data_IF_019083942303
#
_entry.id   IF_019083942303
#
_cell.length_a   1.000
_cell.length_b   1.000
_cell.length_c   1.000
_cell.angle_alpha   90.00
_cell.angle_beta   90.00
_cell.angle_gamma   90.00
#
_symmetry.space_group_name_H-M   'P 1'
#
loop_
_entity.id
_entity.type
_entity.pdbx_description
1 polymer ?
#
# COMPACT_ATOMS: atom_id res chain seq x y z
N UNK A 1 -22.93 25.73 -12.73
CA UNK A 1 -23.27 24.11 -12.26
C UNK A 1 -23.60 24.10 -11.33
N UNK A 2 -24.69 23.18 -11.15
CA UNK A 2 -25.48 22.87 -9.30
C UNK A 2 -24.19 22.13 -8.84
N UNK A 3 -23.97 22.37 -7.61
CA UNK A 3 -22.22 22.13 -6.76
C UNK A 3 -23.43 20.44 -5.91
N UNK A 4 -24.48 20.57 -5.93
CA UNK A 4 -25.24 19.41 -4.89
C UNK A 4 -26.24 18.54 -6.28
N UNK A 5 -26.04 17.50 -6.12
CA UNK A 5 -26.51 16.42 -6.95
C UNK A 5 -28.18 16.06 -6.38
N UNK A 6 -29.46 16.96 -6.82
CA UNK A 6 -30.79 16.83 -6.30
C UNK A 6 -31.35 15.21 -5.81
N UNK A 7 -30.92 14.53 -6.57
CA UNK A 7 -31.28 13.13 -6.33
C UNK A 7 -30.69 12.59 -5.10
N UNK A 8 -29.26 12.63 -4.66
CA UNK A 8 -28.85 12.64 -3.51
C UNK A 8 -29.16 13.07 -2.68
N UNK A 9 -29.11 14.45 -2.81
CA UNK A 9 -29.74 15.06 -1.61
C UNK A 9 -31.21 14.78 -1.15
N UNK A 10 -31.61 14.10 -2.52
CA UNK A 10 -33.25 13.55 -1.33
C UNK A 10 -33.03 12.47 -0.70
N UNK A 11 -32.01 11.43 -1.40
CA UNK A 11 -31.89 10.36 -0.97
C UNK A 11 -31.34 10.27 0.90
N UNK A 12 -30.23 11.36 0.68
CA UNK A 12 -29.91 12.24 2.18
C UNK A 12 -31.52 12.21 3.26
N UNK A 13 -32.28 12.76 2.29
CA UNK A 13 -33.07 13.60 3.34
C UNK A 13 -34.06 11.98 3.67
N UNK A 14 -34.22 11.35 2.99
CA UNK A 14 -35.34 10.19 2.77
C UNK A 14 -34.84 8.49 3.78
N UNK A 15 -33.60 8.44 3.22
CA UNK A 15 -33.00 7.46 3.99
C UNK A 15 -33.20 7.13 5.37
N UNK A 16 -33.46 5.52 5.63
CA UNK A 16 -33.75 5.75 7.03
C UNK A 16 -32.40 4.84 7.57
N UNK A 17 -31.30 4.78 7.15
CA UNK A 17 -29.82 4.58 7.36
C UNK A 17 -29.45 5.75 8.15
N UNK A 18 -29.62 6.76 7.97
CA UNK A 18 -29.32 7.82 9.08
C UNK A 18 -29.88 7.63 10.17
N UNK A 19 -31.17 7.63 10.20
CA UNK A 19 -32.00 7.13 11.41
C UNK A 19 -31.78 6.16 12.01
N UNK A 20 -31.56 5.03 11.46
CA UNK A 20 -30.79 3.75 12.65
C UNK A 20 -29.56 3.93 13.39
N UNK A 21 -28.77 4.69 12.41
CA UNK A 21 -27.10 5.31 12.63
C UNK A 21 -27.58 6.21 14.04
N UNK A 22 -28.16 7.06 14.01
CA UNK A 22 -28.97 7.59 15.44
C UNK A 22 -29.57 6.94 16.38
N UNK A 23 -30.00 6.08 15.80
CA UNK A 23 -30.46 5.07 17.15
C UNK A 23 -29.42 4.45 17.68
N UNK A 24 -28.32 3.90 17.17
CA UNK A 24 -27.10 3.43 17.63
C UNK A 24 -26.45 4.39 17.87
N UNK A 25 -26.60 5.63 18.33
CA UNK A 25 -25.63 6.83 18.38
C UNK A 25 -24.29 6.97 17.52
N UNK A 26 -24.54 6.06 15.98
CA UNK A 26 -23.16 5.81 15.07
C UNK A 26 -23.21 7.60 14.88
N UNK A 27 -21.96 8.20 14.93
CA UNK A 27 -21.70 9.81 14.22
C UNK A 27 -22.23 9.57 12.77
N UNK A 28 -22.87 10.54 12.12
CA UNK A 28 -22.92 10.73 10.33
C UNK A 28 -22.82 11.52 10.15
N UNK A 29 -21.56 11.64 9.02
CA UNK A 29 -21.00 12.60 8.57
C UNK A 29 -21.71 12.79 6.88
N UNK A 30 -21.73 13.77 6.41
CA UNK A 30 -22.00 14.17 4.79
C UNK A 30 -21.41 14.27 3.67
N UNK A 31 -21.18 13.05 3.26
CA UNK A 31 -19.27 13.66 2.39
C UNK A 31 -19.64 14.62 0.88
N UNK A 32 -18.89 15.28 0.87
CA UNK A 32 -19.15 16.21 -0.17
C UNK A 32 -17.70 16.02 -1.03
N UNK A 33 -17.83 15.12 -2.38
CA UNK A 33 -17.06 14.75 -3.13
C UNK A 33 -16.53 16.04 -4.21
N UNK A 34 -15.55 16.34 -4.76
CA UNK A 34 -15.07 16.65 -5.99
C UNK A 34 -14.03 15.91 -6.88
N UNK A 35 -14.13 16.05 -7.82
CA UNK A 35 -12.98 14.95 -8.83
C UNK A 35 -12.44 16.11 -9.85
N UNK A 36 -11.25 15.53 -9.46
CA UNK A 36 -9.88 15.83 -11.35
C UNK A 36 -9.70 17.38 -10.68
N UNK A 37 -8.59 17.90 -11.81
CA UNK A 37 -8.17 19.33 -11.62
C UNK A 37 -8.84 20.29 -11.87
N UNK A 38 -9.86 20.20 -13.04
CA UNK A 38 -10.34 21.19 -13.20
C UNK A 38 -11.59 22.04 -12.43
N UNK A 39 -11.92 20.68 -12.04
CA UNK A 39 -13.60 21.08 -11.04
C UNK A 39 -12.75 21.71 -9.48
N UNK A 40 -11.54 21.31 -9.31
CA UNK A 40 -11.30 21.88 -7.96
C UNK A 40 -10.46 23.28 -7.94
N UNK A 41 -10.04 23.64 -9.53
CA UNK A 41 -9.09 24.56 -9.67
C UNK A 41 -10.59 25.98 -9.79
N UNK A 42 -11.74 25.15 -10.20
CA UNK A 42 -12.53 26.45 -10.48
C UNK A 42 -13.35 26.76 -9.70
N UNK A 43 -13.54 25.93 -8.35
CA UNK A 43 -14.36 25.73 -7.03
C UNK A 43 -12.83 26.73 -6.22
N UNK A 44 -12.10 26.38 -6.09
CA UNK A 44 -11.52 26.85 -5.48
C UNK A 44 -10.88 28.49 -5.77
N UNK A 45 -10.56 28.63 -6.95
CA UNK A 45 -10.83 29.77 -7.56
C UNK A 45 -10.93 31.16 -7.35
N UNK A 46 -12.49 30.14 -6.34
CA UNK A 46 -13.95 31.42 -6.49
C UNK A 46 -14.43 31.44 -5.05
N UNK A 47 -14.39 32.49 -4.40
CA UNK A 47 -14.31 32.45 -2.81
C UNK A 47 -16.06 32.66 -2.55
N UNK A 48 -16.81 33.01 -3.92
CA UNK A 48 -18.09 33.29 -3.95
C UNK A 48 -18.85 31.98 -3.93
N UNK A 49 -18.38 30.64 -4.41
CA UNK A 49 -18.78 29.79 -4.60
C UNK A 49 -19.07 28.79 -2.61
N UNK A 50 -17.38 28.93 -2.59
CA UNK A 50 -17.48 28.44 -0.86
C UNK A 50 -18.48 28.94 -0.28
N UNK A 51 -19.05 30.31 -0.21
CA UNK A 51 -20.30 30.44 1.09
C UNK A 51 -21.69 29.70 0.72
N UNK A 52 -21.82 29.65 -1.05
CA UNK A 52 -22.87 28.84 -1.70
C UNK A 52 -23.00 27.61 -1.34
N UNK A 53 -21.66 26.98 -1.19
CA UNK A 53 -21.66 24.94 -0.80
C UNK A 53 -22.17 25.57 0.93
N UNK A 54 -21.18 26.06 1.59
CA UNK A 54 -20.96 26.42 2.56
C UNK A 54 -22.66 26.56 3.64
N UNK A 55 -23.62 27.01 2.75
CA UNK A 55 -24.66 27.64 3.39
C UNK A 55 -25.66 26.47 3.15
N UNK A 56 -25.44 25.75 1.85
CA UNK A 56 -26.08 24.37 1.44
C UNK A 56 -25.78 23.40 2.35
N UNK A 57 -24.63 23.17 2.59
CA UNK A 57 -24.37 22.02 3.41
C UNK A 57 -24.73 22.37 4.94
N UNK A 58 -24.80 23.46 5.49
CA UNK A 58 -25.32 23.92 6.87
C UNK A 58 -27.33 23.47 6.83
N UNK A 59 -27.94 23.63 6.14
CA UNK A 59 -28.95 23.44 5.92
C UNK A 59 -29.21 21.77 5.72
N UNK A 60 -28.61 21.22 4.95
CA UNK A 60 -28.53 19.59 4.91
C UNK A 60 -28.41 18.72 5.89
N UNK A 61 -27.60 19.70 6.75
CA UNK A 61 -27.00 18.79 7.64
C UNK A 61 -27.79 19.04 8.79
N UNK A 62 -28.46 20.63 9.37
CA UNK A 62 -29.41 20.96 10.10
C UNK A 62 -30.80 20.20 9.78
N UNK A 63 -31.39 19.91 8.68
CA UNK A 63 -32.92 18.84 7.91
C UNK A 63 -32.28 17.60 8.83
N UNK A 64 -31.30 16.85 9.04
CA UNK A 64 -31.48 15.34 9.58
C UNK A 64 -30.46 15.47 11.00
N UNK A 65 -30.29 17.10 11.58
CA UNK A 65 -29.81 16.55 12.38
C UNK A 65 -28.26 15.71 12.44
N UNK A 66 -27.36 15.73 11.21
CA UNK A 66 -26.31 15.53 11.19
C UNK A 66 -25.14 16.21 11.62
N UNK A 67 -23.93 14.77 12.20
CA UNK A 67 -22.80 15.16 12.99
C UNK A 67 -22.17 16.11 11.94
N UNK A 68 -21.77 15.93 11.12
CA UNK A 68 -20.54 17.44 9.93
C UNK A 68 -20.58 16.65 9.01
N UNK A 69 -19.39 17.21 7.95
CA UNK A 69 -18.99 16.54 6.95
C UNK A 69 -17.60 16.03 6.91
N UNK A 70 -17.77 15.09 5.82
CA UNK A 70 -16.29 14.42 5.13
C UNK A 70 -16.11 15.17 4.00
N UNK A 71 -14.94 15.96 3.70
CA UNK A 71 -14.10 16.46 2.55
C UNK A 71 -13.41 15.45 1.56
N UNK A 72 -14.30 14.76 0.86
CA UNK A 72 -13.21 14.31 -0.22
C UNK A 72 -13.00 14.72 -1.62
N UNK A 73 -12.04 15.82 -1.81
CA UNK A 73 -11.75 16.04 -2.82
C UNK A 73 -10.85 15.58 -3.55
N UNK A 74 -10.64 15.10 -4.58
CA UNK A 74 -9.33 14.43 -5.04
C UNK A 74 -8.95 14.85 -6.51
N UNK A 75 -7.85 15.35 -6.66
CA UNK A 75 -6.99 15.72 -8.30
C UNK A 75 -7.01 17.32 -7.79
N UNK A 76 -6.71 17.78 -6.25
CA UNK A 76 -6.31 19.18 -6.34
C UNK A 76 -5.13 19.83 -6.55
N UNK A 77 -5.47 20.59 -7.83
CA UNK A 77 -4.18 21.99 -8.07
C UNK A 77 -3.14 21.93 -7.22
N UNK A 78 -2.26 22.13 -7.38
CA UNK A 78 -0.87 22.18 -6.39
C UNK A 78 -1.07 23.58 -6.34
N UNK A 79 -1.21 24.53 -7.69
CA UNK A 79 -1.62 25.96 -7.20
C UNK A 79 -3.00 26.66 -6.40
N UNK A 80 -3.10 25.35 -5.49
CA UNK A 80 -4.72 25.55 -5.37
C UNK A 80 -4.46 25.27 -3.30
N UNK A 81 -3.28 24.79 -3.10
CA UNK A 81 -2.98 24.01 -1.66
C UNK A 81 -3.44 25.35 -0.39
N UNK A 82 -3.03 26.75 -0.99
CA UNK A 82 -3.17 27.69 0.48
C UNK A 82 -5.28 28.09 -0.35
N UNK A 83 -5.48 28.07 -1.26
CA UNK A 83 -6.80 28.15 -1.53
C UNK A 83 -7.72 27.09 -0.60
N UNK A 84 -7.17 25.77 -1.00
CA UNK A 84 -7.53 24.77 -0.31
C UNK A 84 -7.84 24.69 1.39
N UNK A 85 -6.42 25.11 1.89
CA UNK A 85 -6.75 25.14 3.44
C UNK A 85 -7.60 26.69 4.29
N UNK A 86 -7.75 27.86 2.93
CA UNK A 86 -8.16 28.66 3.36
C UNK A 86 -10.00 27.91 3.38
N UNK A 87 -10.52 27.32 2.33
CA UNK A 87 -11.64 26.90 2.54
C UNK A 87 -12.41 25.84 3.53
N UNK A 88 -11.52 25.22 3.79
CA UNK A 88 -11.10 24.65 5.15
C UNK A 88 -11.63 25.17 6.60
N UNK A 89 -10.64 26.13 6.93
CA UNK A 89 -11.13 27.13 7.58
C UNK A 89 -12.04 27.89 7.67
N UNK A 90 -12.79 28.56 6.57
CA UNK A 90 -13.84 28.98 6.12
C UNK A 90 -15.30 28.30 6.59
N UNK A 91 -15.07 26.68 6.09
CA UNK A 91 -15.99 25.90 6.24
C UNK A 91 -16.03 25.28 8.10
N UNK A 92 -14.96 25.64 8.97
CA UNK A 92 -14.95 25.06 9.86
C UNK A 92 -15.52 26.49 10.63
N UNK A 93 -15.26 27.83 10.65
CA UNK A 93 -15.86 28.70 11.09
C UNK A 93 -17.13 29.17 10.84
N UNK A 94 -18.16 28.88 9.53
CA UNK A 94 -19.27 28.92 9.43
C UNK A 94 -20.13 27.64 9.91
N UNK A 95 -19.64 26.33 9.71
CA UNK A 95 -20.37 25.05 10.39
C UNK A 95 -20.41 25.36 12.42
N UNK A 96 -19.22 25.97 12.48
CA UNK A 96 -19.40 26.15 14.01
C UNK A 96 -20.30 27.14 14.35
N UNK A 97 -20.61 28.37 13.49
CA UNK A 97 -21.80 29.70 13.89
C UNK A 97 -23.16 28.65 13.88
N UNK A 98 -22.87 27.63 12.78
CA UNK A 98 -24.66 27.44 12.17
C UNK A 98 -25.34 26.20 12.03
N UNK A 99 -24.60 25.28 12.98
CA UNK A 99 -25.01 24.22 12.86
C UNK A 99 -25.60 24.30 14.35
N UNK A 100 -26.20 23.53 14.63
CA UNK A 100 -27.68 23.95 15.82
C UNK A 100 -27.16 22.72 17.13
N UNK A 101 -26.90 22.98 18.77
CA UNK A 101 -26.88 22.45 19.43
C UNK A 101 -25.67 21.47 19.56
N UNK A 102 -24.58 21.35 18.44
CA UNK A 102 -23.57 20.33 18.74
C UNK A 102 -22.43 21.08 17.91
N UNK A 103 -21.17 20.34 18.36
CA UNK A 103 -19.91 20.95 17.30
C UNK A 103 -20.03 20.02 16.19
N UNK A 104 -19.88 20.62 14.69
CA UNK A 104 -19.63 19.91 13.62
C UNK A 104 -18.73 19.23 14.02
N UNK A 105 -18.64 18.22 13.34
CA UNK A 105 -17.13 17.11 12.88
C UNK A 105 -17.01 17.91 11.08
N UNK A 106 -15.64 17.74 11.16
CA UNK A 106 -15.27 17.41 9.66
C UNK A 106 -14.02 16.80 9.70
N UNK A 107 -14.44 15.91 8.43
CA UNK A 107 -13.54 14.68 8.31
C UNK A 107 -12.80 15.13 7.01
N UNK A 108 -11.55 14.94 6.30
CA UNK A 108 -10.79 15.41 5.34
C UNK A 108 -10.47 13.87 4.93
N UNK A 109 -10.71 13.54 3.66
CA UNK A 109 -10.28 12.40 3.15
C UNK A 109 -8.87 12.24 2.61
N UNK A 110 -8.41 11.54 2.72
CA UNK A 110 -6.87 11.87 2.05
C UNK A 110 -6.29 10.95 1.18
N UNK A 111 -5.69 10.76 -0.31
CA UNK A 111 -5.04 9.89 -0.83
C UNK A 111 -3.99 8.92 -0.32
N UNK A 112 -3.83 7.68 -1.22
CA UNK A 112 -2.72 7.26 -0.21
C UNK A 112 -1.27 7.74 -0.79
N UNK A 113 -1.19 8.73 -1.46
CA UNK A 113 -0.34 9.38 -2.37
C UNK A 113 -0.37 10.69 -2.44
N UNK A 114 -0.14 11.34 -1.23
CA UNK A 114 0.19 13.32 -1.71
C UNK A 114 1.14 13.88 -2.45
N UNK A 115 1.21 13.43 -3.61
CA UNK A 115 1.96 14.13 -4.32
C UNK A 115 1.84 15.82 -4.31
N UNK A 116 3.96 15.65 -3.96
CA UNK A 116 3.73 16.99 -4.25
C UNK A 116 3.18 17.61 -2.67
N UNK A 117 2.96 17.26 -1.36
CA UNK A 117 1.95 17.39 -0.30
C UNK A 117 1.04 18.89 -0.48
N UNK A 118 0.23 18.20 -1.77
CA UNK A 118 -0.89 19.22 -1.91
C UNK A 118 -1.80 19.42 -0.57
N UNK A 119 -2.07 18.35 0.07
CA UNK A 119 -2.86 18.62 0.87
C UNK A 119 -2.11 19.21 2.15
N UNK A 120 -1.66 19.80 2.87
CA UNK A 120 -0.82 20.18 4.00
C UNK A 120 -1.62 20.05 5.73
N UNK A 121 -1.17 18.69 5.68
CA UNK A 121 -1.59 18.47 6.88
C UNK A 121 -1.45 19.09 8.39
N UNK A 122 -0.55 19.98 8.10
CA UNK A 122 0.42 19.93 9.21
C UNK A 122 -0.87 22.04 9.34
N UNK A 123 -1.21 22.39 8.51
CA UNK A 123 -2.11 23.27 8.32
C UNK A 123 -3.55 22.90 9.16
N UNK A 124 -3.72 21.99 8.22
CA UNK A 124 -5.58 21.72 8.09
C UNK A 124 -5.72 20.93 9.56
N UNK A 125 -4.83 20.51 10.41
CA UNK A 125 -4.67 19.72 11.14
C UNK A 125 -5.70 20.51 12.37
N UNK A 126 -5.43 21.89 12.24
CA UNK A 126 -6.33 23.40 13.53
C UNK A 126 -7.54 23.14 12.56
N UNK A 127 -8.29 22.77 11.90
CA UNK A 127 -9.55 23.28 11.20
C UNK A 127 -10.20 21.77 11.00
N UNK A 128 -9.13 20.58 11.01
CA UNK A 128 -10.22 19.17 10.62
C UNK A 128 -9.77 18.24 12.42
N UNK A 129 -11.34 17.43 12.08
CA UNK A 129 -11.28 16.38 13.29
C UNK A 129 -10.55 14.84 13.13
N UNK A 130 -10.72 14.78 11.71
CA UNK A 130 -10.96 13.60 11.53
C UNK A 130 -9.88 13.47 9.91
N UNK A 131 -9.00 13.06 9.53
CA UNK A 131 -8.37 12.45 8.46
C UNK A 131 -8.28 11.44 8.50
N UNK A 132 -8.96 10.82 7.30
CA UNK A 132 -9.27 9.45 6.40
C UNK A 132 -8.32 9.17 5.66
N UNK A 133 -7.40 8.88 5.58
CA UNK A 133 -6.30 7.92 4.46
C UNK A 133 -6.73 6.80 3.84
N UNK A 134 -7.02 7.20 2.62
CA UNK A 134 -7.72 5.95 1.48
C UNK A 134 -6.23 5.21 0.97
N UNK A 135 -6.26 3.94 2.31
CA UNK A 135 -5.55 2.81 2.22
C UNK A 135 -6.01 1.56 1.11
N UNK A 136 -6.34 1.86 -0.20
CA UNK A 136 -6.57 1.35 -0.91
C UNK A 136 -6.27 1.41 -2.57
N UNK A 137 -6.43 0.89 -3.51
CA UNK A 137 -6.30 1.09 -5.13
C UNK A 137 -4.70 1.34 -5.60
N UNK A 138 -3.84 0.68 -4.91
CA UNK A 138 -2.66 0.40 -4.73
C UNK A 138 -2.41 -0.12 -6.20
N UNK A 139 -2.81 -1.19 -6.82
CA UNK A 139 -2.78 -1.85 -7.71
C UNK A 139 -3.87 -2.46 -8.22
N UNK A 140 -4.54 -1.18 -9.38
CA UNK A 140 -6.06 -1.26 -9.82
C UNK A 140 -5.91 -0.96 -11.05
N UNK A 141 -4.68 -1.32 -11.94
CA UNK A 141 -4.57 -0.31 -13.50
C UNK A 141 -4.17 -1.71 -14.44
N UNK A 142 -4.12 -1.27 -15.19
CA UNK A 142 -4.26 -2.63 -16.40
C UNK A 142 -2.39 -2.81 -16.19
N UNK A 143 -1.45 -1.86 -15.47
CA UNK A 143 -0.32 -2.85 -15.70
C UNK A 143 0.13 -2.69 -14.53
N UNK A 144 -0.50 -2.89 -13.05
CA UNK A 144 -0.39 -3.20 -11.78
C UNK A 144 -0.89 -4.41 -11.06
N UNK A 145 -0.35 -5.70 -11.18
CA UNK A 145 -1.39 -6.73 -11.21
C UNK A 145 -0.79 -7.20 -9.32
N UNK A 146 -1.97 -6.86 -8.71
CA UNK A 146 -1.63 -7.17 -7.30
C UNK A 146 -2.62 -7.13 -6.22
N UNK A 147 -2.24 -6.59 -4.80
CA UNK A 147 -2.86 -6.63 -3.64
C UNK A 147 -3.58 -4.91 -3.90
N UNK A 148 -5.18 -4.80 -3.34
CA UNK A 148 -5.82 -3.92 -3.71
C UNK A 148 -5.06 -3.40 -2.17
N UNK A 149 -4.50 -3.39 -1.57
CA UNK A 149 -4.23 -2.86 0.14
C UNK A 149 -3.16 -3.44 0.47
N UNK A 150 -1.88 -3.60 -0.20
CA UNK A 150 -0.77 -4.39 0.27
C UNK A 150 -0.01 -3.76 1.39
N UNK A 151 0.63 -4.15 2.72
CA UNK A 151 0.39 -4.14 3.68
C UNK A 151 2.17 -3.59 3.87
N UNK A 152 2.72 -4.37 2.95
CA UNK A 152 4.42 -3.96 2.66
C UNK A 152 4.82 -3.90 1.15
N UNK A 153 5.48 -3.20 0.42
CA UNK A 153 5.49 -3.43 -0.88
C UNK A 153 6.16 -4.42 -1.31
N UNK A 154 5.79 -4.66 -2.21
CA UNK A 154 6.62 -6.09 -3.10
C UNK A 154 7.96 -5.73 -3.35
N UNK A 155 8.38 -4.64 -4.04
CA UNK A 155 9.88 -3.52 -4.23
C UNK A 155 9.80 -2.55 -3.50
N UNK A 156 11.19 -1.89 -3.45
CA UNK A 156 11.14 -0.71 -2.16
C UNK A 156 10.74 0.02 -2.60
N UNK A 157 10.32 0.24 -3.87
CA UNK A 157 9.49 1.76 -4.84
C UNK A 157 8.25 1.75 -4.68
N UNK A 158 7.44 0.27 -4.59
CA UNK A 158 6.20 0.04 -4.72
C UNK A 158 5.37 0.76 -3.35
N UNK A 159 4.22 1.14 -4.02
CA UNK A 159 3.70 1.91 -2.50
C UNK A 159 2.57 1.14 -1.76
N UNK A 160 2.49 0.73 -0.76
CA UNK A 160 1.78 0.13 0.15
C UNK A 160 1.29 1.04 1.59
N UNK A 161 0.77 0.16 2.19
CA UNK A 161 0.19 0.84 3.91
C UNK A 161 1.19 1.50 4.58
N UNK A 162 2.19 0.47 5.07
CA UNK A 162 3.23 1.13 5.59
C UNK A 162 4.36 2.55 5.09
N UNK A 163 4.38 2.09 3.87
CA UNK A 163 4.76 3.63 3.19
C UNK A 163 4.19 4.59 3.14
N UNK A 164 2.66 4.53 2.90
CA UNK A 164 2.00 5.51 2.84
C UNK A 164 1.64 6.16 4.21
N UNK A 165 1.38 5.09 5.45
CA UNK A 165 1.19 5.93 6.78
C UNK A 165 2.64 6.56 7.31
N UNK A 166 3.55 5.91 7.01
CA UNK A 166 5.44 6.09 7.17
C UNK A 166 5.05 7.83 6.16
N UNK A 167 4.89 8.05 5.25
CA UNK A 167 5.28 8.94 5.01
C UNK A 167 3.89 10.65 5.45
N UNK A 168 2.91 9.68 5.73
CA UNK A 168 1.91 11.03 6.44
C UNK A 168 2.21 11.24 8.17
N UNK A 169 2.96 10.05 8.76
CA UNK A 169 3.42 10.67 10.31
C UNK A 169 4.68 11.35 10.20
N UNK A 170 5.50 11.42 9.31
CA UNK A 170 7.18 11.80 8.98
C UNK A 170 6.91 13.29 8.67
N UNK A 171 5.52 13.47 7.85
CA UNK A 171 4.88 15.02 7.62
C UNK A 171 4.21 15.60 8.58
N UNK A 172 3.88 14.72 9.60
CA UNK A 172 3.59 15.00 11.34
C UNK A 172 2.04 15.01 11.42
N UNK A 173 1.60 14.10 10.70
CA UNK A 173 -0.06 14.34 11.21
C UNK A 173 -0.14 13.74 12.40
N UNK A 174 -1.29 14.29 12.84
CA UNK A 174 -1.61 13.53 14.58
C UNK A 174 -2.30 11.75 14.11
N UNK A 175 -1.32 11.19 14.61
CA UNK A 175 -2.65 10.04 14.93
C UNK A 175 -3.68 9.61 14.79
N UNK A 176 -3.69 10.42 16.13
CA UNK A 176 -4.82 10.29 16.78
C UNK A 176 -6.24 10.83 16.24
N UNK A 177 -5.68 11.81 15.21
CA UNK A 177 -6.97 12.42 14.35
C UNK A 177 -6.70 11.19 13.22
N UNK A 178 -6.22 10.07 12.67
CA UNK A 178 -5.50 9.45 11.61
C UNK A 178 -6.48 8.10 11.80
N UNK A 179 -7.31 7.88 10.70
CA UNK A 179 -8.09 6.75 10.42
C UNK A 179 -7.29 6.12 8.77
N UNK A 180 -7.29 4.87 9.19
CA UNK A 180 -7.08 4.35 7.79
C UNK A 180 -8.04 3.58 7.56
N UNK A 181 -8.50 3.93 6.23
CA UNK A 181 -9.30 3.40 5.52
C UNK A 181 -8.86 2.21 4.36
N UNK A 182 -9.33 0.86 4.30
CA UNK A 182 -9.34 -0.22 4.31
C UNK A 182 -10.19 -1.18 3.44
N UNK A 183 -10.24 -1.83 2.00
CA UNK A 183 -10.91 -2.09 1.20
C UNK A 183 -11.83 -3.40 1.44
N UNK A 184 -12.90 -3.29 1.74
CA UNK A 184 -13.86 -4.39 1.73
C UNK A 184 -14.70 -5.40 0.03
N UNK A 185 -13.09 -5.13 -0.53
CA UNK A 185 -13.32 -5.22 -2.11
C UNK A 185 -11.73 -5.57 -2.57
N UNK A 186 -11.72 -6.30 -3.59
CA UNK A 186 -10.71 -7.26 -3.90
C UNK A 186 -10.70 -6.63 -5.85
N UNK A 187 -9.57 -7.02 -6.64
CA UNK A 187 -9.39 -6.99 -7.97
C UNK A 187 -9.52 -8.19 -8.53
N UNK A 188 -9.70 -8.23 -9.74
CA UNK A 188 -10.09 -9.30 -10.65
C UNK A 188 -9.27 -8.85 -11.95
N UNK A 189 -8.35 -9.78 -12.40
CA UNK A 189 -7.54 -9.65 -13.91
C UNK A 189 -7.85 -11.17 -14.51
N UNK A 190 -8.32 -10.78 -15.72
CA UNK A 190 -8.87 -12.07 -16.75
C UNK A 190 -7.35 -12.09 -17.94
N UNK A 191 -7.67 -13.19 -18.22
CA UNK A 191 -6.59 -13.14 -19.31
C UNK A 191 -6.48 -14.48 -19.84
N UNK A 192 -5.44 -14.93 -20.84
CA UNK A 192 -5.57 -16.09 -21.53
C UNK A 192 -4.08 -17.55 -21.08
N UNK A 193 -4.66 -18.50 -20.88
CA UNK A 193 -3.15 -19.36 -20.88
C UNK A 193 -2.90 -19.82 -22.52
N UNK A 194 -1.07 -19.52 -22.77
CA UNK A 194 -0.67 -19.79 -23.40
C UNK A 194 -0.08 -21.21 -23.71
N UNK A 195 0.02 -21.58 -25.02
CA UNK A 195 0.27 -22.86 -25.18
C UNK A 195 1.95 -22.87 -24.88
N UNK A 196 2.57 -22.22 -24.29
CA UNK A 196 3.87 -22.04 -23.60
C UNK A 196 4.25 -21.91 -22.52
N UNK A 197 3.13 -21.88 -21.55
CA UNK A 197 2.06 -21.30 -20.20
C UNK A 197 2.33 -20.24 -19.89
N UNK A 198 2.83 -19.34 -20.70
CA UNK A 198 2.56 -17.62 -20.17
C UNK A 198 1.57 -17.21 -20.34
N UNK A 199 1.09 -16.60 -19.36
CA UNK A 199 -0.30 -16.01 -18.87
C UNK A 199 -0.46 -14.22 -19.54
N UNK A 200 -1.50 -13.83 -20.39
CA UNK A 200 -1.57 -12.44 -20.51
C UNK A 200 -2.56 -12.42 -19.48
N UNK A 201 -2.81 -11.65 -18.46
CA UNK A 201 -3.52 -10.94 -18.06
C UNK A 201 -3.81 -9.45 -17.94
N UNK A 202 -5.45 -8.90 -18.31
CA UNK A 202 -5.67 -7.53 -18.08
C UNK A 202 -6.18 -7.00 -16.80
N UNK A 203 -6.52 -6.13 -15.93
CA UNK A 203 -7.54 -5.68 -15.25
C UNK A 203 -9.00 -5.62 -15.78
N UNK A 204 -9.85 -6.47 -15.00
CA UNK A 204 -11.03 -6.92 -15.29
C UNK A 204 -12.16 -5.90 -15.10
N UNK A 205 -11.86 -6.01 -13.58
CA UNK A 205 -12.91 -5.03 -12.61
C UNK A 205 -12.81 -5.43 -10.69
N UNK A 206 -13.48 -4.32 -10.11
CA UNK A 206 -13.03 -4.54 -8.74
C UNK A 206 -14.31 -5.68 -8.28
N UNK A 207 -13.85 -6.06 -7.34
CA UNK A 207 -14.77 -7.20 -6.78
C UNK A 207 -15.13 -7.47 -5.58
N UNK A 208 -16.57 -7.10 -4.98
CA UNK A 208 -16.83 -6.86 -4.01
C UNK A 208 -16.31 -8.07 -2.72
N UNK A 209 -16.05 -8.25 -1.55
CA UNK A 209 -16.25 -9.24 -0.92
C UNK A 209 -17.37 -10.52 -0.96
N UNK A 210 -18.25 -10.10 -0.70
CA UNK A 210 -19.15 -10.87 -1.19
C UNK A 210 -19.28 -11.48 -2.56
N UNK A 211 -18.52 -10.99 -3.90
CA UNK A 211 -18.80 -11.57 -5.22
C UNK A 211 -17.53 -12.28 -5.00
N UNK A 212 -16.44 -12.23 -4.05
CA UNK A 212 -15.01 -12.79 -3.73
C UNK A 212 -15.46 -14.30 -3.00
N UNK A 213 -16.22 -14.41 -2.41
CA UNK A 213 -17.20 -15.17 -1.67
C UNK A 213 -18.16 -15.88 -2.11
N UNK A 214 -18.36 -15.52 -2.92
CA UNK A 214 -19.65 -15.84 -4.26
C UNK A 214 -19.10 -17.40 -4.78
N UNK A 215 -17.57 -16.62 -5.65
CA UNK A 215 -16.64 -17.35 -6.68
C UNK A 215 -16.31 -18.59 -5.67
N UNK A 216 -16.22 -18.74 -4.58
CA UNK A 216 -15.95 -20.04 -3.95
C UNK A 216 -16.46 -21.28 -3.56
N UNK A 217 -17.64 -20.69 -4.03
CA UNK A 217 -18.94 -21.54 -3.94
C UNK A 217 -19.82 -22.09 -5.11
N UNK A 218 -19.10 -21.77 -6.35
CA UNK A 218 -18.84 -22.12 -7.20
C UNK A 218 -17.95 -23.43 -7.91
N UNK A 219 -18.92 -24.44 -8.36
CA UNK A 219 -19.02 -25.98 -8.95
C UNK A 219 -17.49 -26.26 -9.15
N UNK A 220 -16.95 -25.60 -10.45
CA UNK A 220 -15.50 -25.43 -10.35
C UNK A 220 -14.26 -25.09 -9.32
N UNK A 221 -14.57 -24.29 -8.54
CA UNK A 221 -13.81 -24.16 -7.42
C UNK A 221 -13.98 -25.84 -6.30
N UNK A 222 -14.69 -25.54 -5.92
CA UNK A 222 -14.93 -26.47 -4.91
C UNK A 222 -14.55 -28.09 -5.44
N UNK A 223 -14.62 -28.32 -6.95
CA UNK A 223 -14.32 -29.56 -7.72
C UNK A 223 -12.95 -29.79 -7.47
N UNK A 224 -12.52 -28.52 -7.87
CA UNK A 224 -10.70 -28.28 -7.86
C UNK A 224 -10.10 -28.32 -6.43
N UNK A 225 -10.79 -27.85 -5.67
CA UNK A 225 -10.14 -27.80 -4.16
C UNK A 225 -9.35 -26.27 -4.15
N UNK A 226 -9.57 -25.70 -5.04
CA UNK A 226 -9.21 -24.32 -5.00
C UNK A 226 -9.35 -23.95 -3.68
N UNK A 227 -8.15 -23.33 -3.22
CA UNK A 227 -7.97 -22.43 -1.60
C UNK A 227 -7.41 -20.93 -2.11
N UNK A 228 -7.56 -19.86 -1.41
CA UNK A 228 -6.60 -18.51 -1.12
C UNK A 228 -5.39 -19.12 -1.18
N UNK A 229 -4.38 -18.48 -1.35
CA UNK A 229 -3.01 -18.70 -1.39
C UNK A 229 -3.01 -17.33 -0.62
N UNK A 230 -1.98 -17.32 0.86
CA UNK A 230 -1.54 -15.80 1.42
C UNK A 230 -0.22 -15.62 0.97
N UNK A 231 -0.20 -14.30 -0.07
CA UNK A 231 1.06 -13.24 0.26
C UNK A 231 1.48 -12.63 1.35
N UNK A 232 2.46 -12.95 1.43
CA UNK A 232 2.51 -12.23 3.50
C UNK A 232 3.21 -11.34 3.25
N UNK A 233 3.68 -10.64 2.35
CA UNK A 233 4.34 -9.29 1.80
C UNK A 233 3.12 -8.22 2.23
N UNK A 234 2.69 -8.03 1.52
CA UNK A 234 1.41 -7.65 1.14
C UNK A 234 0.34 -7.71 1.85
N UNK A 235 0.25 -9.01 2.72
CA UNK A 235 -0.45 -9.73 3.60
C UNK A 235 -1.82 -9.54 2.95
N UNK A 236 -2.19 -10.18 1.72
CA UNK A 236 -3.47 -10.33 0.90
C UNK A 236 -3.41 -11.48 0.36
N UNK A 237 -4.66 -12.23 0.39
CA UNK A 237 -4.67 -13.87 0.01
C UNK A 237 -5.19 -13.11 -2.01
N UNK A 238 -4.65 -14.15 -2.59
CA UNK A 238 -5.13 -14.00 -3.96
C UNK A 238 -5.51 -15.72 -4.11
N UNK A 239 -6.28 -15.86 -5.85
CA UNK A 239 -6.23 -17.22 -6.26
C UNK A 239 -6.54 -17.04 -7.70
N UNK A 240 -5.89 -18.49 -8.39
CA UNK A 240 -5.87 -18.52 -10.09
C UNK A 240 -6.77 -19.44 -9.83
N UNK A 241 -7.56 -18.90 -11.53
CA UNK A 241 -8.64 -19.91 -11.96
C UNK A 241 -8.52 -20.23 -13.14
N UNK A 242 -8.29 -21.24 -13.58
CA UNK A 242 -8.25 -21.86 -15.15
C UNK A 242 -9.69 -22.17 -15.69
N UNK A 243 -10.04 -21.70 -16.23
CA UNK A 243 -11.32 -22.50 -17.38
C UNK A 243 -10.92 -23.56 -17.95
N UNK A 244 -11.79 -24.73 -18.72
CA UNK A 244 -11.65 -25.63 -20.09
C UNK A 244 -11.33 -24.90 -21.10
N UNK A 245 -11.73 -23.66 -21.54
CA UNK A 245 -11.41 -22.81 -22.69
C UNK A 245 -10.00 -21.92 -22.45
N UNK A 246 -9.48 -22.10 -21.45
CA UNK A 246 -7.98 -21.87 -21.24
C UNK A 246 -8.01 -20.49 -20.68
N UNK A 247 -9.20 -19.53 -20.56
CA UNK A 247 -9.44 -18.33 -19.94
C UNK A 247 -8.94 -18.94 -18.32
N UNK A 248 -7.99 -17.47 -18.02
CA UNK A 248 -7.50 -17.42 -16.62
C UNK A 248 -8.15 -16.48 -16.06
N UNK A 249 -8.44 -16.15 -14.55
CA UNK A 249 -8.75 -15.10 -13.29
C UNK A 249 -7.90 -15.41 -12.28
N UNK A 250 -7.35 -13.81 -12.38
CA UNK A 250 -6.80 -13.83 -10.45
C UNK A 250 -7.37 -12.50 -9.95
N UNK A 251 -7.61 -13.41 -8.86
CA UNK A 251 -8.41 -12.63 -7.79
C UNK A 251 -7.55 -12.05 -6.73
N UNK A 252 -7.06 -10.73 -6.16
CA UNK A 252 -6.55 -10.41 -5.30
C UNK A 252 -7.63 -9.76 -4.21
N UNK A 253 -7.72 -10.16 -2.96
CA UNK A 253 -8.87 -9.79 -2.02
C UNK A 253 -8.34 -10.00 0.00
N UNK A 254 -8.91 -9.37 0.55
CA UNK A 254 -8.19 -9.08 1.61
C UNK A 254 -9.60 -9.99 2.85
N UNK A 255 -9.39 -10.71 3.28
CA UNK A 255 -10.12 -11.35 4.68
C UNK A 255 -10.38 -11.17 5.89
N UNK A 256 -10.71 -12.08 6.76
CA UNK A 256 -11.18 -11.74 8.20
C UNK A 256 -9.58 -11.78 8.71
N UNK A 257 -8.52 -12.47 8.45
CA UNK A 257 -7.36 -12.72 8.70
C UNK A 257 -6.47 -11.72 8.14
N UNK A 258 -6.19 -11.36 6.74
CA UNK A 258 -5.17 -10.43 6.45
C UNK A 258 -5.87 -8.72 6.42
N UNK A 259 -6.84 -8.82 6.79
CA UNK A 259 -8.08 -7.25 7.56
C UNK A 259 -7.63 -7.63 8.52
N UNK A 260 -7.19 -8.53 9.79
CA UNK A 260 -6.95 -8.53 11.04
C UNK A 260 -5.69 -7.86 11.38
N UNK A 261 -4.61 -8.37 10.41
CA UNK A 261 -3.48 -7.65 10.56
C UNK A 261 -2.96 -6.76 10.28
N UNK A 262 -3.70 -5.62 9.19
CA UNK A 262 -3.92 -4.55 8.57
C UNK A 262 -4.66 -3.41 9.73
N UNK A 263 -5.47 -3.85 10.91
CA UNK A 263 -5.95 -3.81 11.88
C UNK A 263 -4.94 -3.41 13.43
N UNK A 264 -4.29 -4.74 13.52
CA UNK A 264 -3.26 -4.60 14.30
C UNK A 264 -2.21 -3.34 13.78
N UNK A 265 -2.02 -3.63 12.49
CA UNK A 265 -0.99 -2.09 12.45
C UNK A 265 -1.42 -0.76 12.41
N UNK A 266 -2.38 -0.55 12.41
CA UNK A 266 -3.11 0.49 12.92
C UNK A 266 -3.22 0.60 14.17
N UNK A 267 -3.62 0.11 14.59
CA UNK A 267 -3.63 0.05 16.33
C UNK A 267 -2.02 0.00 16.87
N UNK A 268 -1.00 -0.73 16.68
CA UNK A 268 0.52 -0.58 16.88
C UNK A 268 0.58 1.09 16.37
N UNK A 269 0.05 1.77 15.32
CA UNK A 269 0.42 2.91 15.12
C UNK A 269 -0.34 4.21 16.12
N UNK A 270 -0.87 3.84 16.85
CA UNK A 270 -1.97 4.19 17.62
C UNK A 270 -2.89 5.46 16.95
N UNK A 271 -3.41 4.98 15.80
CA UNK A 271 -4.43 5.61 15.00
C UNK A 271 -5.97 5.49 15.91
N UNK A 272 -6.30 6.80 15.21
CA UNK A 272 -7.69 7.07 15.83
C UNK A 272 -8.58 5.56 15.18
N UNK A 273 -8.18 5.12 14.42
CA UNK A 273 -8.96 3.91 14.16
C UNK A 273 -8.59 3.78 12.67
N UNK A 274 -9.98 2.62 12.19
CA UNK A 274 -9.83 2.29 10.65
C UNK A 274 -10.88 2.71 9.80
N UNK A 275 -11.57 2.81 9.19
CA UNK A 275 -12.68 3.13 8.00
C UNK A 275 -12.35 1.78 6.93
N UNK A 276 -13.61 1.56 6.64
CA UNK A 276 -13.77 0.42 5.90
C UNK A 276 -14.85 1.13 4.54
N UNK A 277 -14.41 0.33 3.16
CA UNK A 277 -14.94 1.04 2.03
C UNK A 277 -15.08 0.00 0.93
N UNK A 278 -16.12 -0.53 1.04
CA UNK A 278 -17.61 0.22 1.98
C UNK A 278 -18.81 -0.73 2.13
N UNK A 279 -19.45 0.24 3.17
CA UNK A 279 -20.45 -0.53 3.57
C UNK A 279 -21.41 -1.86 2.99
N UNK A 280 -21.57 -3.23 3.46
CA UNK A 280 -22.47 -3.73 2.50
C UNK A 280 -22.06 -4.58 1.42
N UNK A 281 -20.39 -4.33 0.99
CA UNK A 281 -19.71 -4.96 -0.08
C UNK A 281 -19.26 -6.40 0.63
N UNK A 282 -19.76 -6.62 2.28
CA UNK A 282 -19.40 -8.00 2.54
C UNK A 282 -20.81 -8.29 2.59
N UNK A 283 -21.94 -8.42 2.09
CA UNK A 283 -23.35 -8.24 2.92
C UNK A 283 -23.51 -9.78 2.18
N UNK A 284 -23.85 -10.20 3.47
CA UNK A 284 -24.52 -12.33 3.80
C UNK A 284 -23.18 -12.64 4.43
N UNK A 285 -22.03 -11.93 4.98
CA UNK A 285 -20.93 -12.61 5.43
C UNK A 285 -20.56 -11.74 6.92
N UNK A 286 -20.69 -12.29 7.38
CA UNK A 286 -20.16 -11.12 9.33
C UNK A 286 -18.59 -11.45 9.43
N UNK A 287 -17.92 -12.32 9.43
CA UNK A 287 -16.47 -12.48 9.48
C UNK A 287 -15.76 -11.38 9.87
N UNK A 288 -15.72 -10.38 8.60
CA UNK A 288 -14.82 -9.06 8.84
C UNK A 288 -15.63 -8.17 9.92
N UNK A 289 -17.00 -8.10 9.79
CA UNK A 289 -17.40 -7.29 11.25
C UNK A 289 -16.57 -8.04 12.67
N UNK A 290 -16.57 -9.35 12.86
CA UNK A 290 -16.39 -10.31 13.98
C UNK A 290 -14.97 -9.81 13.99
N UNK A 291 -13.72 -9.85 13.13
CA UNK A 291 -12.92 -9.22 13.40
C UNK A 291 -12.32 -8.20 13.88
N UNK A 292 -13.12 -6.81 13.53
CA UNK A 292 -13.31 -5.52 13.85
C UNK A 292 -13.84 -5.25 15.39
N UNK A 293 -14.95 -6.36 15.79
CA UNK A 293 -15.24 -6.15 17.10
C UNK A 293 -14.82 -6.91 18.05
N UNK A 294 -13.69 -7.89 17.67
CA UNK A 294 -12.63 -8.57 18.19
C UNK A 294 -11.23 -7.94 18.78
N UNK A 295 -11.08 -6.83 17.90
CA UNK A 295 -9.85 -5.75 17.80
C UNK A 295 -10.28 -4.72 18.31
N UNK A 296 -11.38 -3.87 18.36
CA UNK A 296 -11.45 -2.69 18.83
C UNK A 296 -12.57 -2.83 20.12
N UNK A 297 -12.98 -4.08 20.63
CA UNK A 297 -13.39 -4.17 21.77
C UNK A 297 -13.59 -3.47 23.05
N UNK A 298 -13.77 -3.08 24.07
CA UNK A 298 -13.10 -2.16 25.00
C UNK A 298 -11.67 -2.84 26.22
N UNK A 299 -11.88 -4.47 26.26
CA UNK A 299 -10.99 -5.37 26.88
C UNK A 299 -9.96 -5.30 25.83
N UNK A 300 -9.50 -5.04 24.42
CA UNK A 300 -8.51 -4.99 23.64
C UNK A 300 -7.37 -5.16 24.05
N UNK A 301 -6.13 -6.44 23.81
CA UNK A 301 -5.09 -6.64 24.60
C UNK A 301 -4.46 -5.94 23.17
N UNK A 302 -2.92 -5.42 24.35
CA UNK A 302 -1.60 -4.66 23.28
C UNK A 302 -0.99 -5.59 21.98
N UNK A 303 -1.36 -5.28 21.26
CA UNK A 303 -1.37 -5.62 19.74
C UNK A 303 0.48 -5.27 19.24
N UNK A 304 0.94 -5.69 18.66
CA UNK A 304 2.28 -6.47 18.41
C UNK A 304 2.31 -5.63 16.75
N UNK A 305 3.16 -4.82 16.45
CA UNK A 305 3.11 -4.49 15.09
C UNK A 305 3.77 -5.08 14.45
N UNK A 306 2.63 -5.45 13.15
CA UNK A 306 2.66 -7.10 12.50
C UNK A 306 3.76 -6.52 11.32
N UNK A 307 4.33 -5.30 11.00
CA UNK A 307 5.17 -5.13 9.97
C UNK A 307 7.00 -5.58 10.84
N UNK A 308 6.71 -5.31 11.81
CA UNK A 308 8.54 -6.19 12.20
C UNK A 308 8.20 -7.77 12.42
N UNK A 309 6.86 -8.42 12.25
CA UNK A 309 6.85 -9.96 11.95
C UNK A 309 6.89 -10.52 10.47
N UNK A 310 6.52 -9.70 9.71
CA UNK A 310 6.43 -10.05 8.03
C UNK A 310 7.98 -9.42 7.39
N UNK A 311 8.37 -8.49 7.92
CA UNK A 311 10.01 -8.44 7.55
C UNK A 311 11.19 -9.39 7.68
N UNK A 312 10.87 -10.42 6.96
CA UNK A 312 11.70 -11.73 7.28
C UNK A 312 13.39 -11.20 6.78
N UNK A 313 14.44 -11.64 7.41
CA UNK A 313 15.74 -11.35 7.41
C UNK A 313 16.28 -10.99 6.36
N UNK A 314 15.64 -11.95 4.63
CA UNK A 314 16.35 -11.19 3.34
C UNK A 314 15.72 -9.84 3.14
N UNK A 315 14.23 -9.52 3.66
CA UNK A 315 13.80 -8.36 3.17
C UNK A 315 14.81 -7.09 3.67
N UNK A 316 15.11 -7.37 5.08
CA UNK A 316 16.02 -6.56 6.05
C UNK A 316 17.12 -6.32 5.74
N UNK A 317 17.80 -7.35 4.75
CA UNK A 317 19.16 -7.07 4.25
C UNK A 317 19.20 -5.95 2.99
N UNK A 318 17.99 -6.69 1.84
CA UNK A 318 17.80 -6.02 0.54
C UNK A 318 17.42 -4.57 0.92
N UNK A 319 16.55 -3.87 2.03
CA UNK A 319 16.10 -2.63 2.29
C UNK A 319 17.59 -2.18 3.06
N UNK A 320 18.85 -2.42 3.39
CA UNK A 320 20.23 -2.39 4.08
C UNK A 320 20.82 -2.13 2.81
N UNK A 321 20.91 -2.44 2.31
CA UNK A 321 21.77 -2.77 0.97
C UNK A 321 21.29 -1.20 0.29
N UNK A 322 20.05 -1.65 -0.28
CA UNK A 322 19.33 -0.61 -0.83
C UNK A 322 19.51 1.23 -0.42
N UNK A 323 18.98 0.86 1.07
CA UNK A 323 19.58 1.88 1.96
C UNK A 323 21.24 2.96 1.92
N UNK A 324 21.80 1.73 1.82
CA UNK A 324 23.40 2.56 1.38
C UNK A 324 24.23 2.02 0.28
N UNK A 325 23.03 1.90 -0.73
CA UNK A 325 23.62 1.74 -2.49
C UNK A 325 24.96 2.15 -2.82
N UNK A 326 24.70 3.66 -2.82
CA UNK A 326 26.43 4.39 -2.90
C UNK A 326 27.21 3.71 -2.39
N UNK A 327 27.37 3.40 -0.86
CA UNK A 327 28.12 2.96 -0.11
C UNK A 327 28.67 2.00 -0.62
N UNK A 328 28.07 0.66 -0.69
CA UNK A 328 27.96 -0.54 -1.15
C UNK A 328 28.64 -0.74 -2.50
N UNK A 329 28.04 0.29 -3.86
CA UNK A 329 28.53 0.56 -5.12
C UNK A 329 30.22 0.87 -5.24
N UNK A 330 30.77 1.75 -4.24
CA UNK A 330 31.78 2.54 -4.12
C UNK A 330 32.66 1.67 -3.25
N UNK A 331 32.36 1.27 -2.68
CA UNK A 331 32.83 -0.34 -2.00
C UNK A 331 33.31 -1.11 -2.65
N UNK A 332 31.78 -1.98 -3.46
CA UNK A 332 32.62 -2.93 -4.41
C UNK A 332 33.15 -2.69 -5.62
N UNK A 333 33.08 -1.41 -6.00
CA UNK A 333 34.01 -1.26 -6.97
C UNK A 333 35.61 -0.93 -6.38
N UNK A 334 36.08 -0.47 -5.45
CA UNK A 334 37.19 0.10 -4.83
C UNK A 334 37.70 -1.14 -4.62
N UNK A 335 37.11 -2.26 -4.16
CA UNK A 335 37.44 -4.17 -3.67
C UNK A 335 37.79 -4.22 -4.98
N UNK A 336 36.76 -4.44 -6.44
CA UNK A 336 37.11 -4.47 -7.22
C UNK A 336 38.87 -4.46 -8.19
N UNK A 337 38.91 -3.19 -8.00
CA UNK A 337 40.46 -2.44 -8.00
C UNK A 337 41.26 -2.75 -7.29
N UNK A 338 41.40 -3.54 -6.19
CA UNK A 338 42.30 -3.89 -6.00
C UNK A 338 42.19 -5.51 -5.97
N UNK A 339 41.40 -6.49 -6.07
CA UNK A 339 41.60 -7.59 -6.60
C UNK A 339 42.25 -7.48 -7.64
N UNK A 340 41.83 -6.69 -8.68
CA UNK A 340 42.45 -6.62 -10.12
C UNK A 340 43.76 -6.15 -9.86
N UNK A 341 44.32 -4.95 -9.09
CA UNK A 341 45.89 -5.30 -8.47
C UNK A 341 46.56 -6.46 -8.23
N UNK A 342 45.77 -7.07 -7.42
CA UNK A 342 46.30 -8.28 -6.21
C UNK A 342 47.18 -9.14 -7.26
N UNK A 343 45.69 -9.76 -8.44
CA UNK A 343 45.42 -10.23 -9.87
C UNK A 343 47.45 -10.21 -10.61
N UNK A 344 47.28 -8.50 -11.20
CA UNK A 344 48.41 -8.11 -11.63
C UNK A 344 50.08 -8.68 -10.63
N UNK A 345 49.37 -7.84 -9.59
CA UNK A 345 50.73 -8.57 -8.57
C UNK A 345 51.16 -9.85 -8.80
N UNK A 346 50.32 -10.45 -8.97
CA UNK A 346 50.03 -12.36 -8.73
C UNK A 346 50.53 -12.78 -9.94
N UNK A 347 50.09 -12.64 -10.92
CA UNK A 347 51.10 -12.17 -12.04
C UNK A 347 52.49 -12.19 -12.54
N UNK A 348 52.98 -11.14 -11.73
CA UNK A 348 54.55 -10.50 -11.84
C UNK A 348 55.17 -11.35 -10.87
N UNK A 349 54.76 -11.76 -9.56
CA UNK A 349 55.66 -12.32 -8.65
C UNK A 349 55.62 -13.40 -8.28
N UNK A 350 56.13 -14.77 -8.78
CA UNK A 350 55.90 -15.66 -8.26
C UNK A 350 55.86 -16.64 -7.00
N UNK A 351 56.73 -15.97 -5.92
CA UNK A 351 56.53 -16.49 -4.98
C UNK A 351 55.16 -16.17 -4.22
N UNK A 352 54.31 -15.02 -4.62
CA UNK A 352 53.19 -14.44 -4.51
C UNK A 352 51.78 -15.75 -4.86
N UNK A 353 52.56 -15.80 -6.17
CA UNK A 353 50.93 -16.50 -6.70
C UNK A 353 51.57 -18.22 -5.90
N UNK A 354 52.84 -18.55 -6.03
CA UNK A 354 53.17 -19.80 -5.03
C UNK A 354 52.42 -19.79 -3.45
N UNK A 355 52.36 -18.81 -3.01
CA UNK A 355 51.70 -19.14 -1.58
C UNK A 355 50.35 -19.23 -2.00
N UNK A 356 49.38 -18.28 -2.38
CA UNK A 356 48.07 -18.05 -3.02
C UNK A 356 48.12 -19.62 -3.50
N UNK A 357 48.25 -20.53 -4.74
CA UNK A 357 48.02 -21.52 -5.32
C UNK A 357 48.14 -23.44 -3.97
N UNK A 358 49.43 -22.46 -3.46
CA UNK A 358 49.61 -24.07 -2.42
C UNK A 358 48.95 -23.85 -1.29
N UNK A 359 48.50 -22.72 -0.83
CA UNK A 359 47.57 -22.96 0.37
C UNK A 359 46.17 -22.46 0.70
N UNK A 360 46.04 -23.93 0.55
CA UNK A 360 44.42 -24.22 0.76
C UNK A 360 43.29 -23.01 1.55
N UNK A 361 43.92 -23.08 2.82
CA UNK A 361 43.34 -21.25 3.54
C UNK A 361 43.36 -20.12 2.84
N UNK A 362 44.41 -20.10 2.07
CA UNK A 362 44.66 -18.40 1.36
C UNK A 362 43.64 -18.77 0.08
N UNK A 363 43.41 -19.49 -0.42
CA UNK A 363 42.40 -19.52 -1.65
C UNK A 363 40.95 -19.33 -0.65
N UNK A 364 40.38 -20.28 0.06
CA UNK A 364 39.45 -20.04 0.51
C UNK A 364 38.94 -18.98 1.48
N UNK A 365 39.95 -18.09 1.40
CA UNK A 365 39.86 -16.50 2.41
C UNK A 365 39.74 -15.65 0.92
N UNK A 366 40.30 -15.97 -0.10
CA UNK A 366 40.51 -15.60 -1.46
C UNK A 366 38.93 -15.27 -2.18
N UNK A 367 38.31 -16.66 -2.39
CA UNK A 367 37.14 -16.83 -2.70
C UNK A 367 36.01 -16.03 -1.76
N UNK A 368 36.04 -16.21 -0.51
CA UNK A 368 34.82 -15.76 0.53
C UNK A 368 34.94 -14.25 0.43
N UNK A 369 35.94 -13.49 0.04
CA UNK A 369 36.44 -12.10 0.38
C UNK A 369 36.05 -11.70 -1.38
N UNK A 370 35.80 -12.26 -2.69
CA UNK A 370 35.34 -12.19 -3.67
C UNK A 370 33.90 -12.64 -3.61
N UNK A 371 33.31 -13.03 -3.43
CA UNK A 371 31.95 -13.72 -2.97
C UNK A 371 30.88 -12.68 -2.06
N UNK A 372 31.63 -11.96 -0.86
CA UNK A 372 31.03 -10.98 0.02
C UNK A 372 31.06 -10.05 -0.78
N UNK A 373 31.46 -9.73 -1.97
CA UNK A 373 31.92 -8.22 -1.87
C UNK A 373 31.29 -7.73 -4.09
N UNK A 374 30.99 -9.35 -4.84
CA UNK A 374 30.39 -9.32 -5.83
C UNK A 374 28.76 -9.91 -5.44
N UNK A 375 28.76 -10.51 -4.60
CA UNK A 375 27.17 -10.39 -4.34
C UNK A 375 26.45 -9.18 -3.93
N UNK A 376 26.54 -8.37 -3.56
CA UNK A 376 25.60 -6.94 -3.29
C UNK A 376 25.83 -6.18 -4.55
N UNK A 377 27.14 -6.08 -5.63
CA UNK A 377 26.98 -5.95 -6.58
C UNK A 377 26.42 -6.14 -7.88
N UNK A 378 26.19 -7.00 -8.14
CA UNK A 378 25.53 -8.00 -8.94
C UNK A 378 24.00 -8.09 -8.42
N UNK A 379 23.53 -8.02 -7.17
CA UNK A 379 21.95 -7.19 -6.53
C UNK A 379 21.80 -5.92 -7.35
N UNK A 380 23.35 -4.85 -6.92
CA UNK A 380 22.76 -3.65 -7.49
C UNK A 380 22.20 -3.11 -8.44
N UNK A 381 23.76 -3.89 -9.63
CA UNK A 381 23.59 -3.69 -11.29
C UNK A 381 21.94 -4.19 -11.47
N UNK A 382 21.70 -5.65 -11.10
CA UNK A 382 20.26 -6.00 -11.43
C UNK A 382 19.14 -4.85 -10.59
N UNK A 383 19.10 -4.38 -10.01
CA UNK A 383 18.41 -3.30 -9.39
C UNK A 383 18.25 -1.81 -10.09
N UNK A 384 19.55 -1.64 -10.73
CA UNK A 384 19.85 -0.13 -11.23
C UNK A 384 19.58 -0.35 -12.26
N UNK A 385 19.80 -1.58 -13.25
CA UNK A 385 19.65 -1.74 -14.69
C UNK A 385 18.17 -2.30 -15.22
N UNK A 386 17.12 -2.24 -13.94
CA UNK A 386 15.55 -2.91 -14.13
C UNK A 386 15.90 -4.04 -14.83
N UNK A 387 16.93 -5.09 -15.02
CA UNK A 387 16.63 -6.33 -15.39
C UNK A 387 15.85 -6.96 -14.68
N UNK A 388 14.31 -7.01 -15.28
CA UNK A 388 13.76 -8.35 -14.39
C UNK A 388 13.61 -9.56 -14.92
N UNK A 389 15.02 -10.10 -14.68
CA UNK A 389 14.92 -11.46 -15.11
C UNK A 389 15.88 -12.02 -13.70
N UNK A 390 15.30 -12.56 -13.01
CA UNK A 390 15.54 -14.08 -12.29
C UNK A 390 17.23 -13.92 -11.92
N UNK A 391 17.29 -12.91 -11.24
CA UNK A 391 19.23 -12.48 -10.95
C UNK A 391 19.33 -14.03 -9.54
N UNK A 392 18.33 -14.55 -9.66
CA UNK A 392 18.54 -15.99 -8.85
C UNK A 392 19.39 -17.11 -9.79
N UNK A 393 19.11 -17.01 -11.22
CA UNK A 393 20.04 -17.86 -12.00
C UNK A 393 21.40 -17.20 -12.65
N UNK A 394 21.45 -15.28 -12.26
CA UNK A 394 22.83 -15.40 -12.21
C UNK A 394 23.58 -15.83 -10.55
N UNK A 395 22.76 -16.01 -9.49
CA UNK A 395 23.32 -16.12 -8.27
C UNK A 395 23.82 -18.12 -8.66
N UNK A 396 23.07 -18.56 -9.17
CA UNK A 396 23.30 -19.99 -9.37
C UNK A 396 24.37 -19.92 -10.90
N UNK A 397 24.52 -19.18 -11.29
CA UNK A 397 25.65 -19.23 -12.20
C UNK A 397 26.94 -18.98 -11.53
N UNK A 398 27.12 -17.87 -10.68
CA UNK A 398 28.08 -17.45 -9.74
C UNK A 398 28.71 -18.65 -9.00
N UNK A 399 27.26 -19.43 -7.96
CA UNK A 399 27.48 -20.50 -7.26
C UNK A 399 28.04 -21.59 -7.96
N UNK A 400 27.78 -21.99 -9.18
CA UNK A 400 27.92 -23.23 -10.29
C UNK A 400 29.70 -23.05 -10.56
N UNK A 401 30.24 -21.87 -11.10
CA UNK A 401 31.29 -21.67 -11.62
C UNK A 401 32.01 -21.19 -10.35
N UNK A 402 31.91 -21.10 -9.39
CA UNK A 402 32.67 -21.15 -7.78
C UNK A 402 32.62 -22.40 -7.69
N UNK A 403 31.28 -23.14 -7.69
CA UNK A 403 31.95 -24.81 -7.10
C UNK A 403 32.78 -25.45 -7.87
N UNK A 404 32.71 -25.45 -9.23
CA UNK A 404 33.60 -26.06 -10.34
C UNK A 404 34.95 -25.67 -9.93
N UNK A 405 35.30 -24.39 -10.05
CA UNK A 405 36.17 -23.66 -9.85
C UNK A 405 37.10 -24.44 -8.29
N UNK A 406 36.52 -24.46 -7.35
CA UNK A 406 36.81 -25.05 -5.68
C UNK A 406 36.94 -26.46 -5.79
N UNK A 407 35.65 -26.99 -7.17
CA UNK A 407 36.77 -28.77 -7.91
C UNK A 407 37.78 -28.90 -8.19
N UNK A 408 38.03 -27.81 -9.08
CA UNK A 408 39.02 -27.98 -9.63
C UNK A 408 40.56 -28.04 -9.47
N UNK A 409 40.46 -27.76 -8.00
CA UNK A 409 41.30 -27.07 -6.91
C UNK A 409 41.49 -28.53 -6.25
N UNK A 410 40.36 -29.08 -5.83
CA UNK A 410 40.37 -30.67 -5.10
C UNK A 410 41.11 -31.69 -5.79
N UNK A 411 41.01 -31.70 -7.21
CA UNK A 411 41.26 -33.15 -7.80
C UNK A 411 42.75 -32.77 -8.51
N UNK A 412 43.65 -31.62 -8.20
CA UNK A 412 44.57 -31.65 -8.55
C UNK A 412 45.77 -31.96 -7.48
N UNK A 413 46.10 -33.59 -7.10
CA UNK A 413 47.08 -34.60 -6.78
C UNK A 413 48.51 -34.41 -7.12
#
# INVERSE_FOLDING_TARGET
GSYLNPEQIQEWRTTAMIDSAKVKKTKVLLTVSSFGYKNNNLFLGDQSKWGVLIDSLTNILNDRDADGVDINFEGLPYLKRGSFNRFIEELRKRLNQNIRNKTPIISLTLPAINSREIYDVIDLQKFVDLFLIMGYDYNTGPQLQGAVAPLLPYETEDISLNNTLKYYLDLGIDPSKTILALPYYGSMWEGTLGEDGSTTSLFERKVTYREVRSLFNEDFVTQNNLSPVLERQSMTNYFNLTYPDNTTKEVWFDDDYTLGKKYDYALAKDLKGIGIWALGYDNGYNELWDVIENKFATDAVPVEDPVGQIEGYPIRVSNFILKKKDLFLVSSLFFLFAVMIGFVITLLDWKVRDSIVKNQFNRFIMVMIIFVFLTPLVYLINELFFLKSDWKYYLVFILGALTIYLSSFLNIK
#
